data_IF_698592773221
#
_entry.id   IF_698592773221
#
_cell.length_a   1.000
_cell.length_b   1.000
_cell.length_c   1.000
_cell.angle_alpha   90.00
_cell.angle_beta   90.00
_cell.angle_gamma   90.00
#
_symmetry.space_group_name_H-M   'P 1'
#
loop_
_entity.id
_entity.type
_entity.pdbx_description
1 polymer ?
2 polymer ?
3 polymer ?
4 non-polymer ?
5 water ?
#
loop_
_entity_poly.entity_id
_entity_poly.type
_entity_poly.pdbx_seq_one_letter_code
_entity_poly.pdbx_strand_id
2 'polydeoxyribonucleotide' '(DC)(DG)(DC)(DT)(DA)(DG)(DT)(DA)(DC)(DT)(DC)(DA)(DT)' ?
3 'polydeoxyribonucleotide' '(DC)(DT)(DA)(DG)(DT)(DA)(DC)(DT)(DA)(DG)(DC)(DG)' ?
#
# COMPACT_ATOMS: atom_id res chain seq x y z
N UNK A 2 -2.42 -8.21 -3.33
CA UNK A 2 -3.51 -7.38 -2.85
C UNK A 2 -4.87 -7.94 -3.18
N UNK A 3 -5.86 -7.07 -3.30
CA UNK A 3 -7.22 -7.49 -3.66
C UNK A 3 -7.22 -8.06 -5.07
N UNK A 4 -7.61 -9.32 -5.20
CA UNK A 4 -7.52 -10.05 -6.46
C UNK A 4 -8.40 -9.47 -7.56
N UNK A 5 -7.77 -8.78 -8.51
CA UNK A 5 -8.45 -8.26 -9.67
C UNK A 5 -9.58 -7.30 -9.37
N UNK A 6 -9.37 -6.44 -8.38
CA UNK A 6 -10.40 -5.49 -7.96
C UNK A 6 -10.75 -4.50 -9.06
N UNK A 7 -9.77 -4.16 -9.88
CA UNK A 7 -9.95 -3.17 -10.93
C UNK A 7 -10.96 -3.62 -11.99
N UNK A 8 -10.88 -4.89 -12.36
CA UNK A 8 -11.73 -5.43 -13.42
C UNK A 8 -13.18 -5.57 -12.95
N UNK A 9 -13.38 -5.60 -11.64
CA UNK A 9 -14.72 -5.75 -11.09
C UNK A 9 -15.44 -4.40 -11.02
N UNK A 10 -14.67 -3.34 -10.76
CA UNK A 10 -15.23 -1.99 -10.72
C UNK A 10 -14.70 -1.17 -11.91
N UNK A 11 -14.71 -1.80 -13.08
CA UNK A 11 -14.22 -1.17 -14.30
C UNK A 11 -14.96 0.12 -14.65
N UNK A 12 -16.26 0.14 -14.39
CA UNK A 12 -17.12 1.26 -14.79
C UNK A 12 -16.95 2.48 -13.90
N UNK A 13 -16.17 2.34 -12.82
CA UNK A 13 -15.91 3.46 -11.92
C UNK A 13 -14.59 4.14 -12.26
N UNK A 14 -13.96 3.67 -13.33
CA UNK A 14 -12.67 4.21 -13.76
C UNK A 14 -12.82 5.29 -14.81
N UNK A 15 -11.81 6.13 -14.95
CA UNK A 15 -11.82 7.21 -15.92
C UNK A 15 -10.40 7.62 -16.29
N UNK A 16 -10.03 7.48 -17.57
CA UNK A 16 -8.72 7.87 -18.08
C UNK A 16 -8.47 9.37 -17.94
N UNK A 17 -7.43 9.74 -17.20
CA UNK A 17 -7.12 11.15 -16.99
C UNK A 17 -5.64 11.45 -17.24
N UNK A 18 -5.32 12.73 -17.22
CA UNK A 18 -3.94 13.18 -17.21
C UNK A 18 -3.72 13.97 -15.93
N UNK A 19 -2.49 13.96 -15.42
CA UNK A 19 -2.19 14.57 -14.13
C UNK A 19 -2.35 16.09 -14.14
N UNK A 20 -2.49 16.67 -15.33
CA UNK A 20 -2.78 18.09 -15.48
C UNK A 20 -4.09 18.45 -14.78
N UNK A 21 -4.96 17.45 -14.63
CA UNK A 21 -6.22 17.58 -13.91
C UNK A 21 -6.00 18.03 -12.47
N UNK A 22 -4.83 17.71 -11.92
CA UNK A 22 -4.50 18.07 -10.55
C UNK A 22 -3.41 19.14 -10.51
N UNK A 23 -3.49 20.11 -11.40
CA UNK A 23 -2.56 21.23 -11.41
C UNK A 23 -2.92 22.22 -10.30
N UNK A 24 -1.90 22.63 -9.54
CA UNK A 24 -2.12 23.55 -8.43
C UNK A 24 -2.70 22.84 -7.22
N UNK A 25 -2.62 21.52 -7.22
CA UNK A 25 -3.11 20.72 -6.10
C UNK A 25 -2.04 19.81 -5.54
N UNK A 26 -2.40 19.00 -4.55
CA UNK A 26 -1.46 18.10 -3.90
C UNK A 26 -1.91 16.65 -4.00
N UNK A 27 -1.03 15.79 -4.49
CA UNK A 27 -1.32 14.36 -4.56
C UNK A 27 -0.26 13.55 -3.82
N UNK A 28 -0.67 12.43 -3.23
CA UNK A 28 0.25 11.56 -2.51
C UNK A 28 0.65 10.38 -3.37
N UNK A 29 1.93 10.02 -3.34
CA UNK A 29 2.44 8.97 -4.21
C UNK A 29 2.97 7.75 -3.44
N UNK A 30 2.44 6.58 -3.77
CA UNK A 30 2.99 5.33 -3.27
C UNK A 30 4.33 5.08 -3.96
N UNK A 31 5.39 5.65 -3.39
CA UNK A 31 6.70 5.69 -4.04
C UNK A 31 7.30 4.31 -4.33
N UNK A 32 6.79 3.29 -3.65
CA UNK A 32 7.29 1.94 -3.82
C UNK A 32 7.14 1.44 -5.25
N UNK A 33 6.03 1.80 -5.89
CA UNK A 33 5.73 1.36 -7.24
C UNK A 33 6.72 1.94 -8.26
N UNK A 34 7.33 3.06 -7.91
CA UNK A 34 8.33 3.68 -8.77
C UNK A 34 9.72 3.13 -8.42
N UNK A 35 9.98 3.01 -7.13
CA UNK A 35 11.25 2.49 -6.62
C UNK A 35 11.54 1.10 -7.14
N UNK A 36 10.51 0.26 -7.19
CA UNK A 36 10.65 -1.11 -7.67
C UNK A 36 11.06 -1.13 -9.15
N UNK A 37 10.27 -0.45 -9.97
CA UNK A 37 10.53 -0.37 -11.41
C UNK A 37 11.92 0.19 -11.69
N UNK A 38 12.33 1.18 -10.89
CA UNK A 38 13.66 1.75 -11.02
C UNK A 38 14.73 0.76 -10.62
N UNK A 39 14.42 -0.08 -9.63
CA UNK A 39 15.38 -1.05 -9.11
C UNK A 39 15.51 -2.27 -10.03
N UNK A 40 14.53 -2.46 -10.90
CA UNK A 40 14.57 -3.53 -11.88
C UNK A 40 15.77 -3.37 -12.81
N UNK A 41 16.02 -2.13 -13.23
CA UNK A 41 17.14 -1.83 -14.11
C UNK A 41 18.47 -1.79 -13.37
N UNK A 42 18.44 -2.14 -12.09
CA UNK A 42 19.65 -2.18 -11.27
C UNK A 42 19.84 -3.56 -10.64
N UNK A 43 19.15 -4.56 -11.22
CA UNK A 43 19.14 -5.90 -10.66
C UNK A 43 20.53 -6.48 -10.42
N UNK A 44 21.31 -6.58 -11.48
CA UNK A 44 22.66 -7.15 -11.38
C UNK A 44 23.56 -6.26 -10.52
N UNK A 45 23.36 -4.95 -10.61
CA UNK A 45 24.17 -4.01 -9.84
C UNK A 45 23.86 -4.10 -8.34
N UNK A 46 22.57 -4.18 -8.01
CA UNK A 46 22.16 -4.31 -6.61
C UNK A 46 22.56 -5.66 -6.04
N UNK A 47 22.50 -6.70 -6.88
CA UNK A 47 22.85 -8.04 -6.45
C UNK A 47 24.36 -8.20 -6.26
N UNK A 48 25.14 -7.52 -7.08
CA UNK A 48 26.59 -7.56 -6.99
C UNK A 48 27.11 -6.76 -5.80
N UNK A 49 26.26 -5.89 -5.25
CA UNK A 49 26.67 -5.00 -4.19
C UNK A 49 27.34 -3.77 -4.76
N UNK A 50 27.30 -3.66 -6.09
CA UNK A 50 27.90 -2.54 -6.80
C UNK A 50 26.95 -1.34 -6.82
N UNK A 51 27.47 -0.16 -6.40
CA UNK A 51 26.67 1.06 -6.28
C UNK A 51 26.02 1.50 -7.60
N UNK A 52 24.79 2.02 -7.49
CA UNK A 52 24.05 2.51 -8.64
C UNK A 52 22.94 3.47 -8.20
N UNK A 53 22.68 4.48 -9.03
CA UNK A 53 21.66 5.48 -8.71
C UNK A 53 20.73 5.72 -9.89
N UNK A 54 20.17 4.65 -10.44
CA UNK A 54 19.29 4.74 -11.61
C UNK A 54 17.83 4.79 -11.20
N UNK A 55 17.49 4.05 -10.15
CA UNK A 55 16.14 4.09 -9.59
C UNK A 55 15.83 5.48 -9.06
N UNK A 56 16.87 6.16 -8.56
CA UNK A 56 16.75 7.54 -8.13
C UNK A 56 16.34 8.43 -9.30
N UNK A 57 17.00 8.22 -10.44
CA UNK A 57 16.69 8.98 -11.64
C UNK A 57 15.32 8.66 -12.19
N UNK A 58 14.86 7.44 -11.95
CA UNK A 58 13.53 7.00 -12.35
C UNK A 58 12.46 7.72 -11.54
N UNK A 59 12.54 7.56 -10.22
CA UNK A 59 11.62 8.20 -9.30
C UNK A 59 11.62 9.71 -9.49
N UNK A 60 12.80 10.28 -9.72
CA UNK A 60 12.91 11.72 -9.94
C UNK A 60 12.41 12.11 -11.32
N UNK A 61 12.40 11.17 -12.26
CA UNK A 61 11.80 11.42 -13.56
C UNK A 61 10.31 11.58 -13.39
N UNK A 62 9.69 10.64 -12.68
CA UNK A 62 8.26 10.73 -12.41
C UNK A 62 7.89 11.97 -11.60
N UNK A 63 8.69 12.25 -10.56
CA UNK A 63 8.46 13.39 -9.69
C UNK A 63 8.57 14.71 -10.44
N UNK A 64 9.61 14.84 -11.27
CA UNK A 64 9.78 16.02 -12.10
C UNK A 64 8.64 16.16 -13.11
N UNK A 65 8.17 15.02 -13.61
CA UNK A 65 7.01 15.01 -14.49
C UNK A 65 5.79 15.57 -13.77
N UNK A 66 5.64 15.22 -12.49
CA UNK A 66 4.55 15.76 -11.69
C UNK A 66 4.71 17.26 -11.44
N UNK A 67 5.93 17.68 -11.16
CA UNK A 67 6.22 19.09 -10.87
C UNK A 67 6.03 19.96 -12.11
N UNK A 68 6.21 19.38 -13.28
CA UNK A 68 6.09 20.12 -14.53
C UNK A 68 4.67 20.66 -14.74
N UNK A 69 3.69 19.96 -14.17
CA UNK A 69 2.29 20.35 -14.33
C UNK A 69 1.74 21.04 -13.08
N UNK A 70 2.62 21.74 -12.37
CA UNK A 70 2.21 22.52 -11.21
C UNK A 70 1.61 21.71 -10.08
N UNK A 71 2.02 20.46 -9.95
CA UNK A 71 1.53 19.59 -8.89
C UNK A 71 2.52 19.52 -7.74
N UNK A 72 2.01 19.45 -6.52
CA UNK A 72 2.86 19.27 -5.34
C UNK A 72 2.78 17.82 -4.87
N UNK A 73 3.78 17.01 -5.23
CA UNK A 73 3.77 15.58 -4.88
C UNK A 73 4.26 15.33 -3.46
N UNK A 74 3.68 14.33 -2.79
CA UNK A 74 4.14 13.91 -1.49
C UNK A 74 4.53 12.44 -1.54
N UNK A 75 5.84 12.18 -1.45
CA UNK A 75 6.35 10.82 -1.53
C UNK A 75 6.18 10.08 -0.20
N UNK A 76 5.43 8.98 -0.24
CA UNK A 76 5.17 8.19 0.96
C UNK A 76 5.79 6.80 0.84
N UNK A 77 6.48 6.37 1.89
CA UNK A 77 7.16 5.08 1.89
C UNK A 77 6.61 4.17 2.98
N UNK A 78 6.88 2.87 2.86
CA UNK A 78 6.51 1.92 3.90
C UNK A 78 7.49 1.99 5.07
N UNK A 79 7.01 1.66 6.26
CA UNK A 79 7.85 1.66 7.44
C UNK A 79 8.00 0.27 8.04
N UNK A 80 7.64 0.13 9.30
CA UNK A 80 7.72 -1.15 9.98
C UNK A 80 6.68 -2.12 9.42
N UNK A 81 7.05 -3.39 9.32
CA UNK A 81 6.12 -4.40 8.84
C UNK A 81 5.16 -4.81 9.94
N UNK A 82 3.88 -4.87 9.62
CA UNK A 82 2.85 -5.29 10.58
C UNK A 82 3.13 -6.70 11.08
N UNK A 83 2.83 -6.96 12.36
CA UNK A 83 3.03 -8.26 13.00
C UNK A 83 2.36 -9.41 12.26
N UNK A 84 1.36 -9.10 11.45
CA UNK A 84 0.67 -10.10 10.65
C UNK A 84 1.58 -10.64 9.54
N UNK A 85 2.17 -9.73 8.78
CA UNK A 85 3.06 -10.11 7.68
C UNK A 85 4.51 -10.16 8.13
N UNK A 86 4.71 -10.31 9.44
CA UNK A 86 6.05 -10.31 10.02
C UNK A 86 6.88 -11.50 9.55
N UNK A 87 6.20 -12.58 9.15
CA UNK A 87 6.87 -13.81 8.78
C UNK A 87 6.94 -14.02 7.27
N UNK A 88 5.88 -13.60 6.58
CA UNK A 88 5.83 -13.70 5.12
C UNK A 88 6.97 -12.91 4.50
N UNK A 89 7.30 -11.78 5.12
CA UNK A 89 8.44 -10.98 4.71
C UNK A 89 9.74 -11.78 4.82
N UNK A 90 9.87 -12.53 5.92
CA UNK A 90 11.04 -13.37 6.12
C UNK A 90 11.11 -14.47 5.07
N UNK A 91 9.97 -15.04 4.72
CA UNK A 91 9.91 -16.04 3.67
C UNK A 91 10.39 -15.45 2.35
N UNK A 92 9.89 -14.26 2.04
CA UNK A 92 10.28 -13.54 0.83
C UNK A 92 11.78 -13.23 0.83
N UNK A 93 12.34 -13.03 2.02
CA UNK A 93 13.77 -12.80 2.16
C UNK A 93 14.56 -14.09 1.90
N UNK A 94 14.03 -15.20 2.39
CA UNK A 94 14.62 -16.50 2.16
C UNK A 94 14.68 -16.79 0.66
N UNK A 95 13.54 -16.62 -0.01
CA UNK A 95 13.49 -16.77 -1.46
C UNK A 95 14.44 -15.78 -2.15
N UNK A 96 14.54 -14.59 -1.56
CA UNK A 96 15.38 -13.53 -2.11
C UNK A 96 16.84 -13.95 -2.16
N UNK A 97 17.41 -14.29 -1.02
CA UNK A 97 18.82 -14.66 -0.96
C UNK A 97 19.06 -16.06 -1.51
N UNK A 98 18.00 -16.84 -1.68
CA UNK A 98 18.10 -18.13 -2.35
C UNK A 98 18.31 -17.91 -3.84
N UNK A 99 17.49 -17.04 -4.43
CA UNK A 99 17.64 -16.68 -5.82
C UNK A 99 18.92 -15.86 -6.04
N UNK A 100 19.40 -15.23 -4.97
CA UNK A 100 20.68 -14.54 -5.01
C UNK A 100 21.82 -15.56 -5.04
N UNK A 101 21.63 -16.65 -4.31
CA UNK A 101 22.59 -17.76 -4.32
C UNK A 101 22.65 -18.38 -5.71
N UNK A 102 21.49 -18.75 -6.24
CA UNK A 102 21.39 -19.32 -7.58
C UNK A 102 21.95 -18.34 -8.63
N UNK A 103 21.75 -17.05 -8.38
CA UNK A 103 22.26 -16.02 -9.27
C UNK A 103 23.77 -15.97 -9.29
N UNK A 104 24.38 -15.84 -8.12
CA UNK A 104 25.82 -15.78 -8.00
C UNK A 104 26.50 -17.08 -8.43
N UNK A 105 25.75 -18.17 -8.34
CA UNK A 105 26.28 -19.48 -8.76
C UNK A 105 26.20 -19.64 -10.27
N UNK A 106 25.11 -19.17 -10.88
CA UNK A 106 24.95 -19.25 -12.32
C UNK A 106 25.71 -18.13 -13.03
N UNK A 107 26.26 -17.22 -12.25
CA UNK A 107 27.15 -16.19 -12.79
C UNK A 107 28.58 -16.71 -12.86
N UNK A 108 29.01 -17.34 -11.77
CA UNK A 108 30.36 -17.89 -11.68
C UNK A 108 30.52 -19.07 -12.64
N UNK A 109 29.40 -19.71 -12.97
CA UNK A 109 29.39 -20.82 -13.93
C UNK A 109 29.81 -20.33 -15.31
N UNK A 110 29.54 -19.06 -15.59
CA UNK A 110 29.92 -18.45 -16.85
C UNK A 110 28.71 -18.01 -17.67
N UNK A 111 27.63 -18.76 -17.56
CA UNK A 111 26.42 -18.47 -18.33
C UNK A 111 25.62 -17.34 -17.68
N UNK A 112 25.96 -16.11 -18.05
CA UNK A 112 25.29 -14.93 -17.51
C UNK A 112 23.94 -14.72 -18.22
N UNK A 113 23.67 -15.55 -19.21
CA UNK A 113 22.42 -15.47 -19.96
C UNK A 113 21.20 -15.73 -19.07
N UNK A 114 21.33 -16.70 -18.16
CA UNK A 114 20.24 -17.03 -17.24
C UNK A 114 20.33 -16.19 -15.96
N UNK A 115 21.43 -15.44 -15.84
CA UNK A 115 21.61 -14.55 -14.70
C UNK A 115 20.70 -13.34 -14.81
N UNK A 116 20.15 -13.13 -16.00
CA UNK A 116 19.18 -12.06 -16.23
C UNK A 116 17.80 -12.48 -15.74
N UNK A 117 17.68 -13.74 -15.33
CA UNK A 117 16.46 -14.23 -14.70
C UNK A 117 16.77 -14.59 -13.24
N UNK A 118 18.05 -14.82 -12.97
CA UNK A 118 18.49 -15.21 -11.63
C UNK A 118 18.71 -14.01 -10.70
N UNK A 119 19.49 -13.04 -11.15
CA UNK A 119 19.82 -11.88 -10.33
C UNK A 119 18.61 -10.95 -10.14
N UNK A 120 17.67 -10.99 -11.08
CA UNK A 120 16.51 -10.11 -11.01
C UNK A 120 15.43 -10.63 -10.07
N UNK A 121 15.58 -11.88 -9.63
CA UNK A 121 14.62 -12.48 -8.71
C UNK A 121 15.12 -12.32 -7.27
N UNK A 122 16.19 -11.54 -7.11
CA UNK A 122 16.76 -11.30 -5.79
C UNK A 122 16.84 -9.81 -5.47
N UNK A 123 16.10 -9.01 -6.23
CA UNK A 123 16.06 -7.57 -5.99
C UNK A 123 15.27 -7.25 -4.72
N UNK A 124 15.84 -6.42 -3.86
CA UNK A 124 15.22 -6.09 -2.59
C UNK A 124 15.33 -4.60 -2.26
N UNK A 125 14.17 -3.94 -2.18
CA UNK A 125 14.12 -2.53 -1.85
C UNK A 125 14.49 -2.30 -0.38
N UNK A 126 15.69 -1.81 -0.14
CA UNK A 126 16.12 -1.48 1.21
C UNK A 126 15.52 -0.14 1.63
N UNK A 127 15.95 0.35 2.79
CA UNK A 127 15.48 1.65 3.27
C UNK A 127 16.51 2.72 2.96
N UNK A 128 17.71 2.29 2.61
CA UNK A 128 18.77 3.21 2.21
C UNK A 128 18.53 3.74 0.80
N UNK A 129 17.96 2.90 -0.04
CA UNK A 129 17.56 3.29 -1.39
C UNK A 129 16.44 4.32 -1.32
N UNK A 130 15.41 3.98 -0.55
CA UNK A 130 14.29 4.88 -0.30
C UNK A 130 14.78 6.18 0.31
N UNK A 131 15.80 6.09 1.17
CA UNK A 131 16.37 7.29 1.78
C UNK A 131 17.10 8.13 0.74
N UNK A 132 17.75 7.46 -0.21
CA UNK A 132 18.40 8.16 -1.33
C UNK A 132 17.35 8.93 -2.12
N UNK A 133 16.23 8.26 -2.39
CA UNK A 133 15.10 8.89 -3.07
C UNK A 133 14.60 10.10 -2.28
N UNK A 134 14.57 9.96 -0.96
CA UNK A 134 14.13 11.05 -0.08
C UNK A 134 15.07 12.24 -0.18
N UNK A 135 16.37 11.97 -0.22
CA UNK A 135 17.37 13.02 -0.38
C UNK A 135 17.20 13.74 -1.71
N UNK A 136 17.13 12.97 -2.79
CA UNK A 136 16.97 13.52 -4.13
C UNK A 136 15.71 14.38 -4.25
N UNK A 137 14.61 13.88 -3.67
CA UNK A 137 13.34 14.60 -3.71
C UNK A 137 13.39 15.86 -2.84
N UNK A 138 14.13 15.79 -1.75
CA UNK A 138 14.29 16.95 -0.86
C UNK A 138 15.17 18.00 -1.51
N UNK A 139 16.01 17.58 -2.45
CA UNK A 139 16.84 18.52 -3.19
C UNK A 139 16.05 19.16 -4.33
N UNK A 140 14.73 19.05 -4.27
CA UNK A 140 13.85 19.65 -5.26
C UNK A 140 12.66 20.33 -4.59
N UNK A 141 12.58 20.21 -3.27
CA UNK A 141 11.51 20.83 -2.51
C UNK A 141 10.28 19.95 -2.38
N UNK A 142 10.48 18.65 -2.54
CA UNK A 142 9.38 17.69 -2.45
C UNK A 142 9.34 17.03 -1.07
N UNK A 143 8.23 17.23 -0.36
CA UNK A 143 8.07 16.66 0.98
C UNK A 143 7.94 15.15 0.93
N UNK A 144 8.59 14.47 1.87
CA UNK A 144 8.50 13.02 1.97
C UNK A 144 7.90 12.64 3.33
N UNK A 145 7.41 11.40 3.42
CA UNK A 145 6.77 10.92 4.64
C UNK A 145 6.83 9.41 4.74
N UNK A 146 7.66 8.92 5.66
CA UNK A 146 7.75 7.49 5.91
C UNK A 146 6.63 7.06 6.85
N UNK A 147 5.76 6.18 6.36
CA UNK A 147 4.65 5.66 7.16
C UNK A 147 5.18 4.87 8.35
N UNK A 148 4.44 4.91 9.47
CA UNK A 148 4.81 4.08 10.63
C UNK A 148 4.74 2.60 10.28
N UNK A 149 3.85 2.24 9.36
CA UNK A 149 3.74 0.87 8.88
C UNK A 149 3.50 0.82 7.39
N UNK A 150 2.35 0.28 6.97
CA UNK A 150 2.04 0.17 5.55
C UNK A 150 1.76 1.54 4.94
N UNK A 151 2.32 1.79 3.76
CA UNK A 151 2.15 3.07 3.08
C UNK A 151 0.69 3.30 2.68
N UNK A 152 -0.03 2.20 2.43
CA UNK A 152 -1.43 2.28 2.03
C UNK A 152 -2.29 3.03 3.05
N UNK A 153 -2.08 2.70 4.32
CA UNK A 153 -2.83 3.33 5.41
C UNK A 153 -2.51 4.82 5.48
N UNK A 154 -1.23 5.17 5.37
CA UNK A 154 -0.79 6.56 5.42
C UNK A 154 -1.40 7.37 4.28
N UNK A 155 -1.29 6.85 3.06
CA UNK A 155 -1.88 7.49 1.89
C UNK A 155 -3.38 7.69 2.09
N UNK A 156 -4.05 6.63 2.55
CA UNK A 156 -5.48 6.68 2.81
C UNK A 156 -5.82 7.77 3.81
N UNK A 157 -4.97 7.96 4.82
CA UNK A 157 -5.20 9.02 5.78
C UNK A 157 -5.01 10.39 5.16
N UNK A 158 -3.95 10.54 4.37
CA UNK A 158 -3.67 11.81 3.69
C UNK A 158 -4.82 12.21 2.77
N UNK A 159 -5.46 11.23 2.15
CA UNK A 159 -6.57 11.48 1.26
C UNK A 159 -7.87 11.76 2.02
N UNK A 160 -8.10 11.01 3.08
CA UNK A 160 -9.31 11.17 3.90
C UNK A 160 -9.33 12.50 4.63
N UNK A 161 -8.17 12.90 5.16
CA UNK A 161 -8.07 14.14 5.92
C UNK A 161 -8.29 15.35 5.03
N UNK A 162 -7.91 15.23 3.76
CA UNK A 162 -8.04 16.33 2.83
C UNK A 162 -6.71 16.98 2.54
N UNK A 163 -5.64 16.37 3.04
CA UNK A 163 -4.29 16.89 2.82
C UNK A 163 -3.90 16.73 1.35
N UNK A 164 -4.26 15.60 0.76
CA UNK A 164 -4.06 15.38 -0.67
C UNK A 164 -5.41 15.10 -1.34
N UNK A 165 -5.48 15.35 -2.64
CA UNK A 165 -6.73 15.21 -3.38
C UNK A 165 -6.82 13.86 -4.08
N UNK A 166 -5.67 13.30 -4.44
CA UNK A 166 -5.62 12.01 -5.11
C UNK A 166 -4.37 11.23 -4.72
N UNK A 167 -4.35 9.94 -5.03
CA UNK A 167 -3.22 9.08 -4.69
C UNK A 167 -2.71 8.31 -5.90
N UNK A 168 -1.45 8.50 -6.24
CA UNK A 168 -0.81 7.80 -7.35
C UNK A 168 -0.20 6.49 -6.86
N UNK A 169 -0.73 5.38 -7.34
CA UNK A 169 -0.26 4.06 -6.92
C UNK A 169 -0.59 2.99 -7.95
N UNK A 170 -0.10 1.77 -7.73
CA UNK A 170 -0.40 0.65 -8.60
C UNK A 170 -1.10 -0.46 -7.81
N UNK A 171 -1.49 -0.14 -6.59
CA UNK A 171 -2.14 -1.11 -5.72
C UNK A 171 -3.62 -0.78 -5.53
N UNK A 172 -4.46 -1.79 -5.67
CA UNK A 172 -5.91 -1.62 -5.60
C UNK A 172 -6.43 -1.68 -4.17
N UNK A 173 -5.54 -1.96 -3.23
CA UNK A 173 -5.92 -2.08 -1.82
C UNK A 173 -6.25 -0.72 -1.21
N UNK A 174 -5.81 0.34 -1.87
CA UNK A 174 -6.09 1.70 -1.42
C UNK A 174 -7.59 1.96 -1.38
N UNK A 175 -8.31 1.39 -2.33
CA UNK A 175 -9.75 1.54 -2.41
C UNK A 175 -10.44 0.90 -1.21
N UNK A 176 -9.88 -0.20 -0.73
CA UNK A 176 -10.42 -0.90 0.43
C UNK A 176 -10.22 -0.09 1.71
N UNK A 177 -9.20 0.76 1.72
CA UNK A 177 -8.91 1.60 2.87
C UNK A 177 -9.83 2.82 2.92
N UNK A 178 -10.67 2.96 1.90
CA UNK A 178 -11.66 4.03 1.87
C UNK A 178 -11.17 5.32 1.24
N UNK A 179 -10.24 5.19 0.28
CA UNK A 179 -9.73 6.36 -0.44
C UNK A 179 -10.81 6.94 -1.36
N UNK A 180 -10.69 8.24 -1.64
CA UNK A 180 -11.66 8.92 -2.48
C UNK A 180 -11.25 8.84 -3.96
N UNK A 181 -10.03 9.26 -4.26
CA UNK A 181 -9.53 9.25 -5.62
C UNK A 181 -8.21 8.50 -5.72
N UNK A 182 -8.16 7.50 -6.59
CA UNK A 182 -6.96 6.71 -6.79
C UNK A 182 -6.54 6.73 -8.26
N UNK A 183 -5.30 7.15 -8.52
CA UNK A 183 -4.76 7.20 -9.87
C UNK A 183 -3.90 5.98 -10.17
N UNK A 184 -4.36 5.13 -11.08
CA UNK A 184 -3.68 3.88 -11.39
C UNK A 184 -3.12 3.87 -12.81
N UNK A 185 -2.17 2.97 -13.05
CA UNK A 185 -1.57 2.77 -14.37
C UNK A 185 -0.97 4.04 -14.97
N UNK A 186 -0.48 4.93 -14.12
CA UNK A 186 0.09 6.18 -14.60
C UNK A 186 1.49 5.98 -15.17
N UNK A 187 1.75 6.55 -16.34
CA UNK A 187 3.05 6.44 -16.98
C UNK A 187 3.90 7.68 -16.75
N UNK A 188 5.01 7.78 -17.47
CA UNK A 188 5.97 8.87 -17.29
C UNK A 188 5.52 10.16 -17.94
N UNK A 189 4.27 10.21 -18.40
CA UNK A 189 3.75 11.41 -19.03
C UNK A 189 2.57 12.00 -18.25
N UNK A 190 1.77 11.12 -17.65
CA UNK A 190 0.65 11.57 -16.84
C UNK A 190 -0.62 10.79 -17.11
N UNK A 191 -0.60 9.94 -18.13
CA UNK A 191 -1.78 9.17 -18.50
C UNK A 191 -2.02 8.00 -17.55
N UNK A 192 -3.19 7.99 -16.90
CA UNK A 192 -3.53 6.92 -15.98
C UNK A 192 -5.01 6.79 -15.71
N UNK A 193 -5.42 5.62 -15.24
CA UNK A 193 -6.81 5.37 -14.89
C UNK A 193 -7.13 5.84 -13.48
N UNK A 194 -8.08 6.77 -13.38
CA UNK A 194 -8.50 7.28 -12.07
C UNK A 194 -9.80 6.63 -11.63
N UNK A 195 -9.84 6.18 -10.39
CA UNK A 195 -11.05 5.62 -9.81
C UNK A 195 -11.53 6.45 -8.63
N UNK A 196 -12.71 7.04 -8.77
CA UNK A 196 -13.30 7.84 -7.70
C UNK A 196 -14.30 7.00 -6.89
N UNK A 197 -14.32 7.23 -5.59
CA UNK A 197 -15.19 6.50 -4.69
C UNK A 197 -16.67 6.73 -5.00
N UNK A 198 -17.03 8.00 -5.20
CA UNK A 198 -18.41 8.37 -5.50
C UNK A 198 -18.90 7.73 -6.79
N UNK A 199 -17.97 7.41 -7.69
CA UNK A 199 -18.30 6.81 -8.97
C UNK A 199 -18.50 5.30 -8.87
N UNK A 200 -18.26 4.75 -7.67
CA UNK A 200 -18.37 3.30 -7.47
C UNK A 200 -19.77 2.78 -7.80
N UNK A 201 -20.76 3.66 -7.66
CA UNK A 201 -22.13 3.30 -7.93
C UNK A 201 -22.45 3.10 -9.41
N UNK A 202 -21.51 3.47 -10.28
CA UNK A 202 -21.69 3.28 -11.71
C UNK A 202 -21.63 1.80 -12.08
N UNK A 203 -20.98 1.02 -11.23
CA UNK A 203 -20.83 -0.42 -11.45
C UNK A 203 -22.11 -1.15 -11.09
N UNK A 204 -22.81 -1.66 -12.11
CA UNK A 204 -24.08 -2.35 -11.88
C UNK A 204 -23.86 -3.71 -11.22
N UNK A 205 -22.76 -4.35 -11.56
CA UNK A 205 -22.43 -5.67 -11.01
C UNK A 205 -22.05 -5.59 -9.53
N UNK A 206 -22.10 -4.38 -8.98
CA UNK A 206 -21.71 -4.15 -7.59
C UNK A 206 -22.93 -4.12 -6.68
N UNK A 207 -24.09 -3.81 -7.25
CA UNK A 207 -25.33 -3.74 -6.50
C UNK A 207 -25.35 -2.58 -5.52
N UNK A 208 -25.78 -2.86 -4.29
CA UNK A 208 -25.82 -1.86 -3.24
C UNK A 208 -24.52 -1.86 -2.43
N UNK A 209 -23.55 -2.65 -2.88
CA UNK A 209 -22.27 -2.76 -2.21
C UNK A 209 -21.30 -1.71 -2.75
N UNK A 210 -21.70 -0.45 -2.69
CA UNK A 210 -20.83 0.65 -3.11
C UNK A 210 -20.47 1.54 -1.93
N UNK A 211 -21.14 1.32 -0.81
CA UNK A 211 -20.81 2.02 0.42
C UNK A 211 -19.45 1.54 0.95
N UNK A 212 -18.78 2.38 1.71
CA UNK A 212 -17.42 2.10 2.18
C UNK A 212 -17.30 0.79 2.94
N UNK A 213 -18.15 0.63 3.96
CA UNK A 213 -18.10 -0.55 4.83
C UNK A 213 -18.32 -1.85 4.06
N UNK A 214 -19.41 -1.91 3.30
CA UNK A 214 -19.76 -3.10 2.54
C UNK A 214 -18.71 -3.41 1.48
N UNK A 215 -18.20 -2.37 0.83
CA UNK A 215 -17.14 -2.52 -0.17
C UNK A 215 -15.89 -3.13 0.48
N UNK A 216 -15.57 -2.66 1.68
CA UNK A 216 -14.45 -3.18 2.44
C UNK A 216 -14.66 -4.67 2.74
N UNK A 217 -15.83 -4.99 3.28
CA UNK A 217 -16.19 -6.38 3.59
C UNK A 217 -16.05 -7.28 2.37
N UNK A 218 -16.47 -6.77 1.21
CA UNK A 218 -16.38 -7.51 -0.04
C UNK A 218 -14.93 -7.74 -0.42
N UNK A 219 -14.12 -6.69 -0.32
CA UNK A 219 -12.70 -6.80 -0.62
C UNK A 219 -12.00 -7.81 0.26
N UNK A 220 -12.39 -7.87 1.54
CA UNK A 220 -11.80 -8.82 2.47
C UNK A 220 -12.25 -10.24 2.16
N UNK A 221 -13.54 -10.44 1.96
CA UNK A 221 -14.08 -11.76 1.65
C UNK A 221 -13.53 -12.32 0.34
N UNK A 222 -13.19 -11.41 -0.59
CA UNK A 222 -12.62 -11.80 -1.87
C UNK A 222 -11.23 -12.44 -1.70
N UNK A 223 -10.47 -11.91 -0.76
CA UNK A 223 -9.13 -12.39 -0.50
C UNK A 223 -8.12 -11.26 -0.53
N UNK A 224 -7.53 -10.97 0.63
CA UNK A 224 -6.56 -9.88 0.73
C UNK A 224 -5.26 -10.36 1.36
N UNK A 225 -4.36 -9.41 1.64
CA UNK A 225 -3.08 -9.72 2.25
C UNK A 225 -3.23 -10.03 3.74
N UNK A 226 -4.31 -9.57 4.34
CA UNK A 226 -4.56 -9.79 5.75
C UNK A 226 -5.25 -11.13 5.99
N UNK A 227 -5.93 -11.63 4.97
CA UNK A 227 -6.68 -12.88 5.08
C UNK A 227 -6.95 -13.50 3.72
N UNK A 228 -6.62 -14.78 3.58
CA UNK A 228 -6.91 -15.51 2.36
C UNK A 228 -8.40 -15.83 2.28
N UNK A 229 -8.94 -15.84 1.06
CA UNK A 229 -10.35 -16.10 0.86
C UNK A 229 -10.66 -17.58 1.06
N UNK A 230 -11.93 -17.87 1.33
CA UNK A 230 -12.40 -19.25 1.42
C UNK A 230 -12.32 -19.90 0.05
N UNK A 231 -12.36 -21.23 0.02
CA UNK A 231 -12.22 -21.98 -1.23
C UNK A 231 -13.37 -21.67 -2.19
N UNK A 232 -13.01 -21.17 -3.38
CA UNK A 232 -13.99 -20.86 -4.40
C UNK A 232 -14.69 -19.53 -4.18
N UNK A 233 -14.05 -18.65 -3.42
CA UNK A 233 -14.63 -17.34 -3.12
C UNK A 233 -13.79 -16.21 -3.71
N UNK A 234 -14.32 -15.58 -4.76
CA UNK A 234 -13.67 -14.44 -5.38
C UNK A 234 -14.49 -13.18 -5.22
N UNK A 235 -14.25 -12.21 -6.09
CA UNK A 235 -14.97 -10.93 -6.03
C UNK A 235 -16.45 -11.08 -6.31
N UNK A 236 -16.79 -11.87 -7.34
CA UNK A 236 -18.17 -12.08 -7.73
C UNK A 236 -18.96 -12.77 -6.63
N UNK A 237 -18.36 -13.77 -6.01
CA UNK A 237 -18.99 -14.51 -4.91
C UNK A 237 -19.25 -13.60 -3.71
N UNK A 238 -18.22 -12.86 -3.31
CA UNK A 238 -18.30 -11.98 -2.14
C UNK A 238 -19.34 -10.87 -2.37
N UNK A 239 -19.29 -10.28 -3.55
CA UNK A 239 -20.26 -9.25 -3.91
C UNK A 239 -21.67 -9.83 -3.90
N UNK A 240 -21.80 -11.06 -4.38
CA UNK A 240 -23.09 -11.74 -4.43
C UNK A 240 -23.67 -11.96 -3.04
N UNK A 241 -22.88 -12.59 -2.17
CA UNK A 241 -23.34 -12.88 -0.81
C UNK A 241 -23.59 -11.60 -0.02
N UNK A 242 -22.81 -10.56 -0.29
CA UNK A 242 -23.03 -9.29 0.39
C UNK A 242 -24.27 -8.57 -0.14
N UNK A 243 -24.60 -8.79 -1.39
CA UNK A 243 -25.83 -8.23 -1.96
C UNK A 243 -27.05 -8.96 -1.41
N UNK A 244 -26.93 -10.28 -1.24
CA UNK A 244 -28.04 -11.09 -0.76
C UNK A 244 -28.22 -10.99 0.75
N UNK A 245 -27.25 -10.38 1.43
CA UNK A 245 -27.28 -10.26 2.88
C UNK A 245 -28.02 -9.01 3.34
N UNK A 246 -28.70 -9.10 4.48
CA UNK A 246 -29.44 -7.98 5.03
C UNK A 246 -29.09 -7.71 6.50
N UNK A 247 -28.69 -8.78 7.19
CA UNK A 247 -28.33 -8.67 8.61
C UNK A 247 -27.07 -7.83 8.80
N UNK A 248 -27.17 -6.80 9.67
CA UNK A 248 -26.04 -5.92 9.96
C UNK A 248 -24.83 -6.65 10.52
N UNK A 249 -25.06 -7.70 11.30
CA UNK A 249 -23.96 -8.51 11.84
C UNK A 249 -23.26 -9.27 10.73
N UNK A 250 -22.04 -8.84 10.40
CA UNK A 250 -21.25 -9.45 9.33
C UNK A 250 -20.83 -10.86 9.71
N UNK A 251 -20.65 -11.09 11.01
CA UNK A 251 -20.22 -12.40 11.51
C UNK A 251 -21.24 -13.48 11.17
N UNK A 252 -22.52 -13.19 11.39
CA UNK A 252 -23.59 -14.14 11.09
C UNK A 252 -23.70 -14.39 9.59
N UNK A 253 -23.45 -13.34 8.80
CA UNK A 253 -23.47 -13.45 7.34
C UNK A 253 -22.37 -14.40 6.87
N UNK A 254 -21.17 -14.20 7.38
CA UNK A 254 -20.03 -15.06 7.05
C UNK A 254 -20.32 -16.50 7.49
N UNK A 255 -20.89 -16.65 8.68
CA UNK A 255 -21.28 -17.97 9.17
C UNK A 255 -22.32 -18.61 8.25
N UNK A 256 -23.11 -17.77 7.58
CA UNK A 256 -24.15 -18.28 6.68
C UNK A 256 -23.78 -18.07 5.21
N UNK A 257 -22.48 -17.99 4.93
CA UNK A 257 -22.00 -17.82 3.56
C UNK A 257 -22.34 -19.03 2.70
N UNK A 258 -22.49 -20.19 3.31
CA UNK A 258 -22.78 -21.41 2.59
C UNK A 258 -24.23 -21.48 2.12
N UNK A 259 -25.10 -20.71 2.78
CA UNK A 259 -26.52 -20.70 2.45
C UNK A 259 -26.81 -19.79 1.27
N UNK A 260 -26.21 -18.61 1.27
CA UNK A 260 -26.47 -17.59 0.25
C UNK A 260 -25.90 -17.98 -1.12
N UNK A 261 -24.76 -18.66 -1.12
CA UNK A 261 -24.08 -19.01 -2.37
C UNK A 261 -24.45 -20.40 -2.86
N UNK A 262 -25.29 -21.09 -2.11
CA UNK A 262 -25.68 -22.47 -2.43
C UNK A 262 -24.44 -23.36 -2.56
N UNK A 263 -23.47 -23.14 -1.69
CA UNK A 263 -22.23 -23.91 -1.70
C UNK A 263 -22.04 -24.68 -0.40
N UNK A 264 -21.17 -25.67 -0.45
CA UNK A 264 -20.86 -26.48 0.74
C UNK A 264 -19.64 -25.92 1.47
N UNK A 265 -19.82 -24.78 2.13
CA UNK A 265 -18.71 -24.11 2.78
C UNK A 265 -18.98 -23.85 4.26
N UNK A 266 -18.26 -24.58 5.11
CA UNK A 266 -18.32 -24.35 6.55
C UNK A 266 -17.14 -23.51 6.98
N UNK A 267 -17.40 -22.42 7.69
CA UNK A 267 -16.37 -21.46 8.06
C UNK A 267 -15.50 -21.95 9.21
N UNK A 268 -14.18 -22.02 8.97
CA UNK A 268 -13.21 -22.32 10.03
C UNK A 268 -13.25 -21.26 11.12
N UNK A 269 -12.96 -21.64 12.36
CA UNK A 269 -13.01 -20.72 13.49
C UNK A 269 -11.99 -19.59 13.33
N UNK A 270 -10.86 -19.91 12.72
CA UNK A 270 -9.79 -18.92 12.54
C UNK A 270 -10.13 -17.90 11.46
N UNK A 271 -11.08 -18.24 10.59
CA UNK A 271 -11.45 -17.34 9.51
C UNK A 271 -12.27 -16.17 10.01
N UNK A 272 -13.13 -16.41 10.99
CA UNK A 272 -13.93 -15.35 11.59
C UNK A 272 -13.03 -14.33 12.27
N UNK A 273 -12.17 -14.82 13.16
CA UNK A 273 -11.20 -13.99 13.85
C UNK A 273 -10.30 -13.26 12.86
N UNK A 274 -9.87 -13.97 11.83
CA UNK A 274 -9.04 -13.38 10.79
C UNK A 274 -9.76 -12.27 10.05
N UNK A 275 -11.07 -12.40 9.90
CA UNK A 275 -11.87 -11.39 9.23
C UNK A 275 -12.03 -10.16 10.12
N UNK A 276 -12.25 -10.40 11.41
CA UNK A 276 -12.35 -9.32 12.37
C UNK A 276 -11.03 -8.52 12.42
N UNK A 277 -9.92 -9.25 12.44
CA UNK A 277 -8.60 -8.62 12.48
C UNK A 277 -8.30 -7.89 11.19
N UNK A 278 -8.76 -8.44 10.06
CA UNK A 278 -8.55 -7.81 8.76
C UNK A 278 -9.31 -6.49 8.69
N UNK A 279 -10.58 -6.53 9.11
CA UNK A 279 -11.43 -5.35 9.15
C UNK A 279 -10.85 -4.28 10.06
N UNK A 280 -10.41 -4.71 11.24
CA UNK A 280 -9.80 -3.79 12.20
C UNK A 280 -8.46 -3.25 11.71
N UNK A 281 -7.81 -3.97 10.81
CA UNK A 281 -6.54 -3.52 10.24
C UNK A 281 -6.80 -2.48 9.16
N UNK A 282 -7.82 -2.72 8.34
CA UNK A 282 -8.23 -1.75 7.33
C UNK A 282 -8.75 -0.47 7.99
N UNK A 283 -9.37 -0.62 9.16
CA UNK A 283 -10.01 0.51 9.83
C UNK A 283 -9.10 1.32 10.74
N UNK A 284 -8.24 0.62 11.51
CA UNK A 284 -7.51 1.28 12.59
C UNK A 284 -6.00 1.07 12.56
N UNK A 285 -5.42 0.88 11.38
CA UNK A 285 -3.97 0.79 11.29
C UNK A 285 -3.35 2.14 11.58
N UNK A 286 -2.29 2.15 12.39
CA UNK A 286 -1.67 3.39 12.82
C UNK A 286 -1.05 4.17 11.66
N UNK A 287 -1.39 5.45 11.59
CA UNK A 287 -0.82 6.35 10.60
C UNK A 287 -0.18 7.54 11.32
N UNK A 288 0.63 8.31 10.60
CA UNK A 288 1.27 9.47 11.18
C UNK A 288 0.59 10.77 10.73
N UNK A 289 0.03 11.50 11.69
CA UNK A 289 -0.54 12.81 11.42
C UNK A 289 0.58 13.84 11.30
N UNK A 290 0.82 14.35 10.08
CA UNK A 290 1.92 15.28 9.86
C UNK A 290 1.62 16.68 10.40
N UNK A 291 0.33 16.99 10.56
CA UNK A 291 -0.07 18.30 11.06
C UNK A 291 0.10 18.39 12.57
N UNK A 292 -0.47 17.43 13.28
CA UNK A 292 -0.39 17.40 14.74
C UNK A 292 0.89 16.75 15.22
N UNK A 293 1.64 16.16 14.29
CA UNK A 293 2.91 15.49 14.60
C UNK A 293 2.76 14.43 15.67
N UNK A 294 1.90 13.44 15.41
CA UNK A 294 1.65 12.38 16.36
C UNK A 294 1.17 11.10 15.67
N UNK A 295 1.04 10.03 16.46
CA UNK A 295 0.66 8.72 15.91
C UNK A 295 -0.81 8.42 16.20
N UNK A 296 -1.62 8.41 15.15
CA UNK A 296 -3.05 8.16 15.29
C UNK A 296 -3.50 7.00 14.41
N UNK A 297 -4.62 6.35 14.78
CA UNK A 297 -5.19 5.31 13.91
C UNK A 297 -5.75 5.92 12.62
N UNK A 298 -5.94 5.08 11.59
CA UNK A 298 -6.45 5.54 10.31
C UNK A 298 -7.81 6.20 10.46
N UNK A 299 -8.69 5.56 11.21
CA UNK A 299 -9.97 6.16 11.59
C UNK A 299 -10.08 6.21 13.11
N UNK A 300 -10.80 7.19 13.62
CA UNK A 300 -11.04 7.30 15.06
C UNK A 300 -11.81 6.08 15.56
N UNK A 301 -11.39 5.54 16.71
CA UNK A 301 -12.00 4.33 17.24
C UNK A 301 -13.49 4.52 17.53
N UNK A 302 -14.29 3.56 17.10
CA UNK A 302 -15.74 3.61 17.30
C UNK A 302 -16.10 3.21 18.73
N UNK A 303 -17.36 2.84 18.97
CA UNK A 303 -17.83 2.58 20.32
C UNK A 303 -17.54 1.16 20.81
N UNK A 304 -17.59 0.19 19.89
CA UNK A 304 -17.39 -1.21 20.26
C UNK A 304 -16.02 -1.74 19.83
N UNK A 305 -14.97 -1.04 20.21
CA UNK A 305 -13.61 -1.48 19.91
C UNK A 305 -12.64 -1.17 21.04
N UNK A 306 -11.90 -2.18 21.48
CA UNK A 306 -10.90 -2.00 22.52
C UNK A 306 -9.50 -1.97 21.92
N UNK A 307 -8.90 -0.77 21.86
CA UNK A 307 -7.58 -0.52 21.26
C UNK A 307 -6.46 -1.40 21.82
N UNK A 308 -6.68 -2.00 22.99
CA UNK A 308 -5.70 -2.89 23.60
C UNK A 308 -5.62 -4.21 22.84
N UNK A 309 -6.62 -4.49 22.02
CA UNK A 309 -6.69 -5.74 21.28
C UNK A 309 -6.14 -5.60 19.86
N UNK A 310 -5.86 -4.37 19.46
CA UNK A 310 -5.42 -4.10 18.09
C UNK A 310 -3.91 -3.89 17.98
N UNK A 311 -3.14 -4.81 18.58
CA UNK A 311 -1.70 -4.73 18.50
C UNK A 311 -1.20 -5.13 17.12
N UNK A 312 -1.97 -5.97 16.44
CA UNK A 312 -1.63 -6.42 15.10
C UNK A 312 -1.81 -5.30 14.06
N UNK A 313 -2.54 -4.26 14.45
CA UNK A 313 -2.77 -3.12 13.58
C UNK A 313 -1.67 -2.07 13.76
N UNK A 314 -0.67 -2.40 14.57
CA UNK A 314 0.46 -1.51 14.80
C UNK A 314 0.63 -1.11 16.24
N UNK A 315 1.88 -1.09 16.71
CA UNK A 315 2.19 -0.71 18.08
C UNK A 315 2.47 0.78 18.19
N UNK A 316 2.04 1.37 19.31
CA UNK A 316 2.27 2.79 19.56
C UNK A 316 3.68 3.05 20.08
N UNK A 317 4.26 4.17 19.65
CA UNK A 317 5.52 4.64 20.18
C UNK A 317 5.43 6.14 20.48
N UNK A 318 6.48 6.69 21.06
CA UNK A 318 6.51 8.12 21.37
C UNK A 318 6.44 8.96 20.10
N UNK A 319 5.73 10.07 20.16
CA UNK A 319 5.50 10.91 18.98
C UNK A 319 6.78 11.48 18.38
N UNK A 320 7.80 11.66 19.21
CA UNK A 320 9.09 12.18 18.74
C UNK A 320 9.79 11.14 17.87
N UNK A 321 9.74 9.89 18.33
CA UNK A 321 10.34 8.78 17.59
C UNK A 321 9.57 8.53 16.30
N UNK A 322 8.25 8.58 16.38
CA UNK A 322 7.40 8.44 15.20
C UNK A 322 7.67 9.55 14.20
N UNK A 323 8.01 10.73 14.73
CA UNK A 323 8.36 11.87 13.88
C UNK A 323 9.70 11.64 13.20
N UNK A 324 10.69 11.17 13.96
CA UNK A 324 12.01 10.90 13.40
C UNK A 324 11.95 9.80 12.35
N UNK A 325 11.05 8.85 12.53
CA UNK A 325 10.82 7.81 11.54
C UNK A 325 10.15 8.40 10.30
N UNK A 326 9.15 9.24 10.53
CA UNK A 326 8.40 9.87 9.44
C UNK A 326 9.28 10.73 8.56
N UNK A 327 10.28 11.37 9.16
CA UNK A 327 11.20 12.22 8.42
C UNK A 327 12.28 11.39 7.73
N UNK A 328 12.34 10.11 8.07
CA UNK A 328 13.34 9.21 7.50
C UNK A 328 14.68 9.30 8.21
N UNK A 329 14.70 10.00 9.33
CA UNK A 329 15.93 10.17 10.11
C UNK A 329 16.32 8.90 10.86
N UNK A 330 15.31 8.23 11.44
CA UNK A 330 15.56 7.03 12.21
C UNK A 330 15.36 5.77 11.37
N UNK A 331 16.33 4.87 11.42
CA UNK A 331 16.25 3.59 10.71
C UNK A 331 15.11 2.74 11.27
N UNK A 332 14.38 2.09 10.37
CA UNK A 332 13.23 1.28 10.75
C UNK A 332 13.61 0.10 11.63
N UNK A 333 14.69 -0.59 11.27
CA UNK A 333 15.09 -1.81 11.96
C UNK A 333 15.96 -1.57 13.19
N UNK A 334 17.02 -0.78 13.02
CA UNK A 334 18.00 -0.60 14.08
C UNK A 334 17.70 0.57 15.00
N UNK A 335 16.75 1.41 14.60
CA UNK A 335 16.35 2.60 15.36
C UNK A 335 17.52 3.57 15.59
N UNK A 336 18.54 3.48 14.74
CA UNK A 336 19.68 4.39 14.80
C UNK A 336 19.38 5.66 14.01
N UNK A 337 19.92 6.78 14.47
CA UNK A 337 19.77 8.03 13.74
C UNK A 337 20.73 8.08 12.56
N UNK A 338 20.19 7.92 11.35
CA UNK A 338 20.99 7.91 10.14
C UNK A 338 20.90 9.24 9.40
N UNK A 339 20.12 10.17 9.94
CA UNK A 339 19.95 11.48 9.33
C UNK A 339 19.48 12.48 10.38
N UNK A 340 19.51 13.77 10.03
CA UNK A 340 19.21 14.83 10.99
C UNK A 340 18.37 15.94 10.38
N UNK A 341 17.49 15.59 9.45
CA UNK A 341 16.64 16.59 8.79
C UNK A 341 15.61 17.18 9.76
N UNK A 342 15.33 18.47 9.61
CA UNK A 342 14.34 19.16 10.42
C UNK A 342 13.46 20.06 9.55
N UNK A 343 12.16 19.75 9.47
CA UNK A 343 11.22 20.48 8.61
C UNK A 343 10.95 21.93 9.03
N UNK A 344 11.63 22.40 10.08
CA UNK A 344 11.46 23.78 10.54
C UNK A 344 12.70 24.62 10.27
N UNK A 345 13.72 23.99 9.70
CA UNK A 345 14.96 24.69 9.38
C UNK A 345 15.15 24.80 7.87
N UNK A 355 4.31 20.57 4.37
CA UNK A 355 3.56 19.43 4.87
C UNK A 355 3.55 19.40 6.40
N UNK A 356 4.73 19.51 7.00
CA UNK A 356 4.86 19.52 8.45
C UNK A 356 4.75 20.93 9.01
N UNK A 357 3.68 21.63 8.63
CA UNK A 357 3.47 23.00 9.08
C UNK A 357 3.07 23.04 10.56
X LIG D 1 -10.53 -15.42 -3.73
#
# INVERSE_FOLDING_TARGET
MGIQGLLQFIKEASEPIHVRKYKGQVVAVDTYCWLHKGAIACAEKLAKGEPTDRYVGFCMKFVNMLLSHGIKPILVFDGCTLPSKKEVERSRRERRQANLLKGKQLLREGKVSEARECFTRSINITHAMAHKVIKAARSQGVDCLVAPYEADAQLAYLNKAGIVQAIITEDSDLLAFGCKKVILKMDQFGNGLEIDQARLGMCRQLGDVFTEEKFRYMCILSGCDYLSSLRGIGLAKACKVLRLANNPDIVKVIKKIGHYLKMNITVPEDYINGFIRANNTFLYQLVFDPIKRKLIPLNAYEDDVDPETLSYAGQYVDDSIALQIALGNKDINTFEQIDDYNPDTAMPAHSRENLYFQ
NA NA
#
